data_IF_454136060108
#
_entry.id   IF_454136060108
#
_cell.length_a   1.000
_cell.length_b   1.000
_cell.length_c   1.000
_cell.angle_alpha   90.00
_cell.angle_beta   90.00
_cell.angle_gamma   90.00
#
_symmetry.space_group_name_H-M   'P 1'
#
loop_
_entity.id
_entity.type
_entity.pdbx_description
1 polymer ?
#
# COMPACT_ATOMS: atom_id res chain seq x y z
N UNK A 1 18.71 6.10 17.44
CA UNK A 1 18.80 6.01 16.32
C UNK A 1 17.86 4.11 16.25
N UNK A 2 17.06 4.36 15.05
CA UNK A 2 16.26 3.38 14.94
C UNK A 2 17.30 2.26 13.97
N UNK A 3 16.59 0.86 14.89
CA UNK A 3 17.66 0.06 14.09
C UNK A 3 16.96 -0.72 12.66
N UNK A 4 17.55 -0.92 11.93
CA UNK A 4 16.92 -1.44 10.64
C UNK A 4 17.06 -3.06 10.48
N UNK A 5 16.05 -3.13 10.71
CA UNK A 5 16.14 -4.68 9.99
C UNK A 5 16.26 -5.51 8.65
N UNK A 6 16.33 -6.29 8.14
CA UNK A 6 17.65 -6.89 7.24
C UNK A 6 18.46 -5.62 6.58
N UNK A 7 19.08 -5.58 7.32
CA UNK A 7 20.24 -4.21 6.79
C UNK A 7 20.82 -4.36 5.55
N UNK A 8 21.19 -4.77 5.24
CA UNK A 8 22.51 -5.83 4.62
C UNK A 8 21.48 -6.60 3.14
N UNK A 9 20.04 -6.06 3.31
CA UNK A 9 18.99 -6.54 2.07
C UNK A 9 18.98 -5.19 0.71
N UNK A 10 17.70 -5.20 0.82
CA UNK A 10 16.95 -4.39 0.07
C UNK A 10 16.15 -3.37 0.21
N UNK A 11 15.88 -1.95 -0.47
CA UNK A 11 14.60 -1.19 -0.35
C UNK A 11 13.32 -1.78 -1.30
N UNK A 12 12.75 -0.99 -1.17
CA UNK A 12 11.29 -0.87 -1.68
C UNK A 12 10.88 -1.09 -3.34
N UNK A 13 12.03 0.35 -4.02
CA UNK A 13 12.38 0.25 -5.18
C UNK A 13 13.32 -0.54 -6.07
N UNK A 14 14.28 -1.08 -5.14
CA UNK A 14 14.76 -2.24 -5.97
C UNK A 14 14.48 -3.32 -5.65
N UNK A 15 13.67 -3.61 -4.89
CA UNK A 15 12.76 -5.13 -4.79
C UNK A 15 11.65 -4.91 -5.94
N UNK A 16 11.23 -3.92 -6.28
CA UNK A 16 10.40 -3.93 -7.33
C UNK A 16 11.01 -3.55 -8.50
N UNK A 17 11.84 -2.92 -8.51
CA UNK A 17 13.34 -2.97 -9.85
C UNK A 17 13.60 -4.95 -10.51
N UNK A 18 13.93 -4.91 -9.15
CA UNK A 18 14.01 -7.18 -9.24
C UNK A 18 12.58 -7.42 -10.14
N UNK A 19 12.10 -7.39 -9.44
CA UNK A 19 10.86 -8.02 -9.45
C UNK A 19 10.30 -7.57 -10.79
N UNK A 20 10.48 -6.49 -11.28
CA UNK A 20 9.87 -5.96 -13.13
C UNK A 20 11.32 -6.76 -14.16
N UNK A 21 12.04 -7.32 -13.53
CA UNK A 21 13.05 -7.65 -14.54
C UNK A 21 13.81 -6.23 -15.14
N UNK A 22 14.24 -5.76 -14.36
CA UNK A 22 15.07 -4.31 -14.54
C UNK A 22 14.21 -3.51 -15.24
N UNK A 23 12.71 -3.49 -15.66
CA UNK A 23 11.85 -2.68 -16.87
C UNK A 23 11.36 -1.38 -16.04
N UNK A 24 11.54 -1.34 -14.35
CA UNK A 24 10.61 -0.28 -14.59
C UNK A 24 11.87 0.44 -13.19
N UNK A 25 11.86 1.34 -13.18
CA UNK A 25 13.49 1.99 -12.41
C UNK A 25 12.90 2.06 -10.75
N UNK A 26 11.52 2.53 -10.53
CA UNK A 26 11.17 2.93 -9.04
C UNK A 26 11.59 4.04 -8.63
N UNK A 27 12.23 5.00 -9.23
CA UNK A 27 12.83 6.21 -8.85
C UNK A 27 12.29 6.76 -7.70
N UNK A 28 12.62 7.10 -6.76
CA UNK A 28 12.00 7.94 -5.66
C UNK A 28 11.68 9.45 -6.43
N UNK A 29 12.73 9.98 -7.10
CA UNK A 29 12.20 11.01 -7.31
C UNK A 29 10.93 11.27 -7.97
N UNK A 30 10.99 10.43 -9.18
CA UNK A 30 9.64 10.21 -9.68
C UNK A 30 8.27 9.70 -8.95
N UNK A 31 8.61 8.86 -7.91
CA UNK A 31 7.13 7.95 -7.08
C UNK A 31 6.61 9.48 -6.64
N UNK A 32 7.43 10.40 -5.71
CA UNK A 32 7.43 11.08 -4.86
C UNK A 32 6.45 12.31 -5.73
N UNK A 33 6.96 12.62 -6.99
CA UNK A 33 6.05 13.79 -8.29
C UNK A 33 4.83 12.99 -8.01
N UNK A 34 4.80 11.85 -8.36
CA UNK A 34 3.73 10.85 -8.85
C UNK A 34 2.63 11.07 -7.63
N UNK A 35 2.81 10.91 -6.30
CA UNK A 35 2.58 11.01 -5.00
C UNK A 35 1.65 12.57 -5.26
N UNK A 36 2.43 13.66 -5.21
CA UNK A 36 1.96 15.17 -5.48
C UNK A 36 0.84 15.14 -6.22
N UNK A 37 0.81 15.04 -7.77
CA UNK A 37 0.17 14.80 -8.56
C UNK A 37 -1.08 14.09 -8.43
N UNK A 38 -1.15 13.10 -7.63
CA UNK A 38 -1.84 11.70 -8.14
C UNK A 38 -2.94 12.10 -6.18
N UNK A 39 -1.92 12.93 -5.23
CA UNK A 39 -2.79 13.13 -4.25
C UNK A 39 -3.59 14.67 -4.80
N UNK A 40 -3.85 15.18 -5.00
CA UNK A 40 -4.07 16.54 -5.93
C UNK A 40 -5.35 16.63 -6.83
N UNK A 41 -4.80 15.45 -7.78
CA UNK A 41 -6.07 15.36 -8.81
C UNK A 41 -7.09 14.39 -8.16
N UNK A 42 -8.50 13.99 -9.20
CA UNK A 42 -9.09 13.50 -8.79
C UNK A 42 -9.53 11.98 -9.38
N UNK A 43 -7.81 11.65 -9.60
CA UNK A 43 -7.80 10.00 -9.98
C UNK A 43 -8.19 9.02 -8.83
N UNK A 44 -7.79 9.31 -7.60
CA UNK A 44 -7.78 8.48 -6.44
C UNK A 44 -8.78 8.76 -5.18
N UNK A 45 -8.79 10.60 -5.57
CA UNK A 45 -9.29 11.17 -4.00
C UNK A 45 -10.55 10.82 -4.66
N UNK A 46 -11.44 10.43 -3.00
CA UNK A 46 -13.17 10.49 -3.26
C UNK A 46 -13.58 9.37 -3.85
N UNK A 47 -12.60 8.07 -4.22
CA UNK A 47 -12.99 6.85 -4.38
C UNK A 47 -13.49 6.20 -2.99
N UNK A 48 -14.80 5.77 -2.79
CA UNK A 48 -15.10 4.97 -1.62
C UNK A 48 -14.36 3.78 -1.31
N UNK A 49 -13.95 4.10 0.37
CA UNK A 49 -13.58 3.02 0.51
C UNK A 49 -14.68 1.68 1.03
N UNK A 50 -14.11 0.72 0.87
CA UNK A 50 -15.07 -0.38 0.55
C UNK A 50 -14.39 -1.79 1.40
N UNK A 51 -15.34 -1.98 1.86
CA UNK A 51 -14.98 -3.49 2.77
C UNK A 51 -14.54 -5.10 1.62
N UNK A 52 -14.30 -4.74 0.96
CA UNK A 52 -13.77 -6.12 0.21
C UNK A 52 -11.68 -6.03 0.13
N UNK A 53 -11.72 -6.59 0.44
CA UNK A 53 -10.02 -6.95 0.43
C UNK A 53 -9.35 -6.96 -1.06
N UNK A 54 -9.78 -7.38 -2.02
CA UNK A 54 -9.65 -7.58 -3.02
C UNK A 54 -9.92 -5.96 -4.26
N UNK A 55 -10.61 -5.02 -3.60
CA UNK A 55 -11.09 -3.56 -4.46
C UNK A 55 -9.83 -3.21 -4.53
N UNK A 56 -9.68 -2.63 -5.61
CA UNK A 56 -8.68 -2.17 -6.45
C UNK A 56 -8.79 -1.36 -7.25
N UNK A 57 -10.09 -0.92 -7.82
CA UNK A 57 -10.32 0.33 -8.89
C UNK A 57 -10.88 1.54 -8.12
N UNK A 58 -9.83 2.67 -8.50
CA UNK A 58 -9.99 4.49 -8.57
C UNK A 58 -10.96 4.51 -9.02
N UNK A 59 -11.21 6.14 -9.02
CA UNK A 59 -12.52 6.56 -9.59
C UNK A 59 -11.59 6.68 -11.00
N UNK A 60 -10.54 7.17 -11.65
CA UNK A 60 -9.95 6.97 -12.92
C UNK A 60 -9.43 5.80 -13.87
N UNK A 61 -9.83 4.47 -12.92
CA UNK A 61 -9.70 3.39 -13.26
C UNK A 61 -10.45 2.57 -12.91
N UNK A 62 -11.98 2.01 -13.20
CA UNK A 62 -12.61 1.90 -12.37
C UNK A 62 -13.10 0.13 -12.92
N UNK A 63 -12.19 -0.49 -13.33
CA UNK A 63 -11.87 -1.51 -13.91
C UNK A 63 -12.55 -3.10 -13.53
N UNK A 64 -13.04 -3.02 -11.94
CA UNK A 64 -13.72 -4.05 -11.68
C UNK A 64 -15.11 -3.41 -11.78
N UNK A 65 -15.73 -2.69 -12.42
CA UNK A 65 -17.14 -2.29 -12.54
C UNK A 65 -17.38 -2.96 -13.90
N UNK A 66 -16.27 -3.61 -14.52
CA UNK A 66 -16.54 -4.06 -15.66
C UNK A 66 -16.72 -5.50 -16.22
N UNK A 67 -16.16 -6.13 -14.81
CA UNK A 67 -15.82 -7.70 -15.04
C UNK A 67 -17.44 -8.39 -13.68
N UNK A 68 -16.82 -9.50 -13.64
CA UNK A 68 -17.47 -10.20 -12.68
C UNK A 68 -17.50 -9.77 -11.56
N UNK A 69 -16.20 -9.18 -10.64
CA UNK A 69 -16.20 -8.78 -9.73
C UNK A 69 -17.24 -7.10 -9.43
N UNK A 70 -17.99 -7.00 -10.56
CA UNK A 70 -18.71 -5.75 -10.24
C UNK A 70 -20.12 -6.45 -8.93
N UNK A 71 -20.43 -7.72 -8.90
CA UNK A 71 -21.55 -7.96 -7.76
C UNK A 71 -20.61 -8.14 -6.63
N UNK A 72 -19.43 -8.14 -6.54
CA UNK A 72 -18.42 -8.30 -5.02
C UNK A 72 -18.84 -6.62 -4.92
N UNK A 73 -18.22 -5.94 -5.63
CA UNK A 73 -17.90 -4.51 -5.70
C UNK A 73 -19.15 -3.84 -5.00
N UNK A 74 -20.44 -3.76 -5.81
CA UNK A 74 -21.69 -3.18 -5.88
C UNK A 74 -21.72 -3.68 -3.91
N UNK A 75 -22.02 -4.98 -3.40
CA UNK A 75 -22.49 -5.53 -2.29
C UNK A 75 -22.10 -4.69 -0.85
N UNK A 76 -20.65 -4.22 -1.22
CA UNK A 76 -20.25 -3.42 -0.02
C UNK A 76 -19.86 -1.82 -0.29
N UNK A 77 -20.40 -1.07 -1.29
CA UNK A 77 -20.55 -0.02 -1.32
C UNK A 77 -19.93 0.90 -2.61
N UNK A 78 -19.37 -0.49 -3.33
CA UNK A 78 -18.88 0.29 -5.07
C UNK A 78 -19.82 0.64 -5.52
N UNK A 79 -19.28 1.85 -6.63
CA UNK A 79 -20.08 2.39 -7.39
C UNK A 79 -19.59 2.31 -9.03
N UNK A 80 -20.63 2.37 -9.70
CA UNK A 80 -20.29 2.80 -11.51
C UNK A 80 -19.50 3.61 -11.95
N UNK A 81 -19.93 5.34 -10.92
CA UNK A 81 -19.48 6.53 -11.15
C UNK A 81 -18.35 6.46 -10.31
N UNK A 82 -18.04 5.48 -9.34
CA UNK A 82 -16.15 6.24 -8.99
C UNK A 82 -15.26 4.94 -8.00
N UNK A 83 -15.91 3.66 -8.78
CA UNK A 83 -15.33 2.38 -8.33
C UNK A 83 -15.33 2.54 -6.96
N UNK A 84 -14.73 1.99 -6.23
CA UNK A 84 -14.28 1.24 -4.92
C UNK A 84 -12.56 0.36 -4.86
N UNK A 85 -12.07 1.23 -3.36
CA UNK A 85 -10.53 0.66 -2.91
C UNK A 85 -11.21 0.16 -1.82
N UNK A 86 -10.14 -0.61 -1.48
CA UNK A 86 -9.45 -1.15 0.23
C UNK A 86 -8.36 -0.83 -0.14
N UNK A 87 -7.72 -0.77 1.36
CA UNK A 87 -6.53 -0.39 1.93
C UNK A 87 -5.38 -0.82 0.95
N UNK A 88 -5.11 -2.49 0.79
CA UNK A 88 -4.17 -2.82 0.13
C UNK A 88 -4.83 -2.86 -1.42
N UNK A 89 -5.48 -2.76 -1.56
CA UNK A 89 -5.51 -2.73 -2.94
C UNK A 89 -5.75 -0.93 -3.67
N UNK A 90 -5.75 -0.25 -2.61
CA UNK A 90 -5.34 1.17 -3.13
C UNK A 90 -3.52 1.27 -3.47
N UNK A 91 -3.17 0.41 -2.64
CA UNK A 91 -1.53 0.92 -2.29
C UNK A 91 -0.91 0.13 -3.68
N UNK A 92 -1.21 -1.14 -3.96
CA UNK A 92 -0.88 -1.86 -5.03
C UNK A 92 -1.43 -0.70 -6.42
N UNK A 93 -2.48 -0.54 -6.65
CA UNK A 93 -3.36 0.37 -7.92
C UNK A 93 -2.61 1.51 -7.74
N UNK A 94 -1.84 2.39 -6.72
CA UNK A 94 -1.11 3.43 -6.64
C UNK A 94 0.32 3.25 -7.41
N UNK A 95 1.41 2.25 -6.40
CA UNK A 95 1.83 2.09 -7.01
C UNK A 95 2.47 1.39 -8.82
N UNK A 96 1.56 0.44 -8.64
CA UNK A 96 1.53 -0.17 -10.02
C UNK A 96 1.51 1.04 -11.45
N UNK A 97 0.33 2.21 -10.44
CA UNK A 97 -0.17 3.49 -12.08
C UNK A 97 1.11 4.49 -11.80
N UNK A 98 2.05 4.60 -10.70
CA UNK A 98 3.22 5.32 -10.69
C UNK A 98 3.93 4.98 -11.25
N UNK A 99 4.69 3.27 -11.42
CA UNK A 99 5.29 2.55 -12.24
C UNK A 99 4.93 2.76 -13.67
N UNK A 100 3.66 2.25 -14.46
CA UNK A 100 2.79 2.78 -15.46
C UNK A 100 3.44 4.19 -15.92
N UNK A 101 3.18 4.80 -15.55
CA UNK A 101 3.59 6.47 -15.78
C UNK A 101 4.80 6.80 -15.77
N UNK A 102 6.08 6.21 -14.75
CA UNK A 102 7.39 5.99 -14.98
C UNK A 102 8.02 5.81 -16.54
N UNK A 103 6.90 4.53 -16.36
CA UNK A 103 7.86 3.16 -17.63
C UNK A 103 7.19 3.58 -19.03
N UNK A 104 6.18 3.88 -19.04
CA UNK A 104 5.26 3.91 -19.84
C UNK A 104 4.84 2.57 -20.25
N UNK A 105 4.81 1.48 -19.27
CA UNK A 105 4.07 -0.12 -19.48
C UNK A 105 2.43 0.12 -19.19
N UNK A 106 1.77 -0.44 -19.42
CA UNK A 106 0.24 -0.71 -18.91
C UNK A 106 0.23 -1.23 -17.86
N UNK A 107 -0.50 -0.51 -17.03
CA UNK A 107 -0.82 -1.19 -15.68
C UNK A 107 -1.24 -2.35 -15.33
N UNK A 108 -1.44 -3.25 -16.30
CA UNK A 108 -1.73 -4.31 -16.22
C UNK A 108 -0.53 -5.62 -15.96
N UNK A 109 0.60 -4.58 -16.45
CA UNK A 109 1.95 -5.26 -16.64
C UNK A 109 2.54 -5.14 -15.10
N UNK A 110 2.55 -3.52 -14.59
CA UNK A 110 3.45 -3.05 -13.66
C UNK A 110 3.12 -3.75 -12.24
N UNK A 111 1.32 -4.10 -12.93
CA UNK A 111 0.61 -4.92 -11.45
C UNK A 111 1.03 -5.88 -11.11
N UNK A 112 2.04 -6.93 -11.78
CA UNK A 112 2.25 -7.88 -11.49
C UNK A 112 4.06 -7.60 -10.98
N UNK A 113 4.33 -6.52 -10.61
CA UNK A 113 5.52 -6.21 -10.44
C UNK A 113 5.37 -5.85 -8.80
N UNK A 114 4.20 -5.75 -7.86
CA UNK A 114 3.67 -5.16 -6.86
C UNK A 114 2.94 -5.98 -6.10
N UNK A 115 3.40 -6.28 -4.47
CA UNK A 115 2.42 -6.97 -3.67
C UNK A 115 1.38 -6.79 -3.66
N UNK A 116 0.08 -7.58 -3.40
CA UNK A 116 -0.96 -7.21 -2.91
C UNK A 116 -1.75 -7.97 -1.76
N UNK A 117 -1.95 -9.55 -2.40
CA UNK A 117 -2.62 -10.79 -1.72
C UNK A 117 -2.49 -11.73 -2.56
N UNK A 118 -1.73 -12.66 -1.70
CA UNK A 118 -1.98 -13.74 -2.26
C UNK A 118 -2.71 -15.01 -2.98
N UNK A 119 -4.10 -14.57 -2.78
CA UNK A 119 -5.18 -15.07 -3.26
C UNK A 119 -5.57 -13.80 -4.56
N UNK A 120 -5.44 -12.65 -4.96
CA UNK A 120 -5.98 -11.77 -5.82
C UNK A 120 -5.95 -12.95 -7.35
N UNK A 121 -4.73 -13.40 -7.38
CA UNK A 121 -4.43 -13.78 -8.50
C UNK A 121 -5.31 -14.79 -8.57
N UNK A 122 -5.75 -16.08 -8.09
CA UNK A 122 -6.48 -17.11 -8.14
C UNK A 122 -7.96 -16.82 -7.88
N UNK A 123 -8.42 -15.36 -7.65
CA UNK A 123 -9.64 -14.80 -7.95
C UNK A 123 -10.25 -14.96 -9.37
N UNK A 124 -9.02 -14.97 -10.19
CA UNK A 124 -9.26 -14.98 -12.03
C UNK A 124 -9.93 -13.51 -12.54
N UNK A 125 -9.41 -12.41 -12.15
CA UNK A 125 -9.82 -11.04 -12.22
C UNK A 125 -8.60 -11.06 -13.87
N UNK A 126 -9.09 -10.00 -14.52
CA UNK A 126 -7.71 -9.25 -15.66
C UNK A 126 -6.79 -9.08 -15.53
N UNK A 127 -6.66 -8.37 -13.83
CA UNK A 127 -5.23 -8.11 -13.65
C UNK A 127 -4.43 -9.34 -12.54
N UNK A 128 -3.26 -9.02 -12.13
CA UNK A 128 -2.60 -9.84 -11.18
C UNK A 128 -1.92 -8.83 -11.00
N UNK A 129 -1.43 -9.41 -9.66
CA UNK A 129 -0.17 -8.61 -8.48
C UNK A 129 1.03 -9.59 -8.42
N UNK A 130 2.26 -9.48 -7.80
CA UNK A 130 3.15 -10.23 -7.72
C UNK A 130 2.90 -11.66 -6.99
N UNK A 131 3.53 -12.35 -7.69
CA UNK A 131 3.67 -13.60 -6.93
C UNK A 131 5.31 -14.27 -7.06
N UNK A 132 5.41 -15.11 -5.87
CA UNK A 132 6.87 -15.98 -6.37
C UNK A 132 6.63 -16.75 -7.38
N UNK A 133 7.68 -17.47 -7.88
CA UNK A 133 7.53 -18.61 -8.78
C UNK A 133 6.62 -20.00 -8.61
N UNK A 134 7.04 -19.66 -7.14
CA UNK A 134 5.87 -20.80 -6.39
C UNK A 134 4.67 -20.63 -6.37
N UNK A 135 4.54 -19.56 -6.42
CA UNK A 135 2.62 -18.96 -7.02
C UNK A 135 2.39 -18.23 -5.12
N UNK A 136 3.14 -18.11 -4.54
CA UNK A 136 3.17 -17.50 -2.69
C UNK A 136 2.91 -15.90 -3.76
N UNK A 137 2.45 -15.15 -2.64
CA UNK A 137 2.68 -14.11 -2.76
C UNK A 137 1.86 -12.90 -1.42
N UNK A 138 1.77 -11.46 -1.40
CA UNK A 138 1.39 -10.94 -0.08
C UNK A 138 2.76 -10.17 0.41
N UNK A 139 2.35 -9.23 1.19
CA UNK A 139 3.77 -8.25 1.48
C UNK A 139 4.13 -8.67 2.15
N UNK A 140 4.14 -9.65 3.15
CA UNK A 140 5.25 -10.49 4.40
C UNK A 140 6.25 -11.26 3.44
N UNK A 141 5.37 -12.18 2.61
CA UNK A 141 6.02 -12.93 1.79
C UNK A 141 6.96 -11.77 0.68
N UNK A 142 6.81 -11.12 0.03
CA UNK A 142 7.31 -10.03 -0.79
C UNK A 142 8.63 -9.56 0.31
N UNK A 143 8.64 -9.00 1.24
CA UNK A 143 9.59 -8.56 2.26
C UNK A 143 10.37 -9.93 2.28
N UNK A 144 10.27 -11.05 2.46
CA UNK A 144 11.02 -12.18 2.96
C UNK A 144 11.92 -12.58 1.84
N UNK A 145 11.08 -12.43 0.77
CA UNK A 145 11.78 -12.75 -0.83
C UNK A 145 12.57 -12.15 -1.14
N UNK A 146 12.81 -10.88 -0.90
CA UNK A 146 13.62 -9.28 -1.26
C UNK A 146 14.45 -9.03 -0.26
N UNK A 147 13.87 -9.77 1.05
CA UNK A 147 15.06 -9.14 2.06
C UNK A 147 14.67 -7.87 2.46
N UNK A 148 13.68 -7.56 2.04
CA UNK A 148 13.34 -6.00 2.47
C UNK A 148 13.96 -5.17 3.71
N UNK A 149 14.35 -4.29 3.74
CA UNK A 149 15.11 -3.17 4.59
C UNK A 149 13.17 -2.70 5.38
N UNK A 150 13.22 -3.00 6.57
CA UNK A 150 12.29 -2.70 7.54
C UNK A 150 12.76 -2.17 8.69
N UNK A 151 11.42 -1.02 9.51
CA UNK A 151 12.18 -0.90 10.93
C UNK A 151 10.78 -0.95 11.24
N UNK A 152 10.18 -1.21 13.18
CA UNK A 152 9.77 -1.27 13.50
C UNK A 152 9.08 -0.37 14.68
N UNK A 153 8.21 0.14 15.18
CA UNK A 153 7.93 1.31 15.73
C UNK A 153 7.11 0.91 16.89
N UNK A 154 7.16 1.39 18.48
CA UNK A 154 5.55 0.44 19.12
C UNK A 154 5.17 1.57 19.26
N UNK A 155 5.29 2.95 18.98
CA UNK A 155 4.60 4.61 18.36
C UNK A 155 4.84 4.76 17.61
N UNK A 156 3.87 5.72 17.33
CA UNK A 156 3.58 6.58 16.05
C UNK A 156 4.95 8.28 16.51
N UNK A 157 4.61 8.31 18.03
CA UNK A 157 6.07 8.88 17.86
C UNK A 157 7.13 8.89 18.21
N UNK A 158 7.59 7.71 18.57
CA UNK A 158 9.02 7.11 17.86
C UNK A 158 9.16 6.79 16.66
N UNK A 159 8.50 6.11 15.70
CA UNK A 159 8.44 6.19 14.51
C UNK A 159 8.44 7.99 13.85
N UNK A 160 7.68 8.88 14.41
CA UNK A 160 8.00 10.45 13.18
C UNK A 160 8.95 11.15 14.07
N UNK A 161 9.70 10.71 15.51
CA UNK A 161 10.96 11.45 15.95
C UNK A 161 12.27 10.56 15.44
N UNK A 162 11.98 9.44 15.09
CA UNK A 162 12.91 8.61 14.78
C UNK A 162 13.94 9.21 13.32
N UNK A 163 13.72 9.89 12.35
CA UNK A 163 14.43 10.77 11.58
C UNK A 163 14.25 9.62 10.13
N UNK A 164 13.98 8.69 9.84
CA UNK A 164 14.33 7.48 9.54
C UNK A 164 12.91 7.59 8.17
N UNK A 165 11.99 8.57 8.30
CA UNK A 165 10.75 8.51 6.99
C UNK A 165 11.19 9.57 5.86
N UNK A 166 10.89 9.26 4.93
CA UNK A 166 10.72 9.83 3.73
C UNK A 166 9.42 9.69 2.64
N UNK A 167 8.54 11.18 2.36
CA UNK A 167 7.60 10.65 1.83
C UNK A 167 8.16 9.61 0.33
N UNK A 168 7.08 8.71 0.50
CA UNK A 168 6.91 7.55 -0.67
C UNK A 168 7.18 6.20 0.40
N UNK A 169 8.01 6.22 1.60
CA UNK A 169 7.81 5.00 2.03
C UNK A 169 6.56 4.51 2.68
N UNK A 170 6.87 2.84 2.57
CA UNK A 170 5.26 2.12 2.70
C UNK A 170 5.13 2.07 4.55
N UNK A 171 3.96 2.28 4.85
CA UNK A 171 3.34 2.32 6.25
C UNK A 171 2.00 1.06 6.93
N UNK A 172 2.70 0.26 7.61
CA UNK A 172 1.73 -0.55 8.25
C UNK A 172 1.72 -0.30 9.27
N UNK A 173 0.32 -0.22 9.49
CA UNK A 173 -0.09 -0.60 10.93
C UNK A 173 -0.53 -1.51 11.69
N UNK A 174 -0.13 -2.32 12.42
CA UNK A 174 -0.22 -3.56 13.09
C UNK A 174 -1.10 -3.77 14.03
N UNK A 175 -1.96 -4.86 13.62
CA UNK A 175 -3.46 -4.72 14.80
C UNK A 175 -2.75 -4.89 16.11
N UNK A 176 -2.83 -4.38 17.02
CA UNK A 176 -2.24 -4.75 18.26
C UNK A 176 -3.16 -5.47 18.94
N UNK A 177 -4.32 -6.37 18.41
CA UNK A 177 -4.96 -7.16 18.91
C UNK A 177 -4.36 -8.74 18.66
N UNK A 178 -3.84 -8.37 17.79
CA UNK A 178 -3.09 -10.12 17.35
C UNK A 178 -1.25 -10.28 17.16
N UNK A 179 -0.97 -8.83 17.37
CA UNK A 179 0.55 -9.06 17.76
C UNK A 179 1.42 -7.57 17.34
N UNK A 180 2.24 -7.23 17.50
CA UNK A 180 3.23 -5.85 17.00
C UNK A 180 4.17 -6.26 16.37
N UNK A 181 4.83 -5.15 15.62
CA UNK A 181 5.99 -5.24 14.47
C UNK A 181 5.16 -6.11 13.05
N UNK A 182 6.86 -6.65 13.06
CA UNK A 182 6.49 -7.72 11.95
C UNK A 182 5.94 -8.92 11.98
N UNK A 183 5.54 -9.21 13.50
CA UNK A 183 5.72 -10.77 14.11
C UNK A 183 3.87 -10.25 14.03
N UNK A 184 3.49 -9.47 14.35
CA UNK A 184 2.16 -9.12 14.03
C UNK A 184 1.45 -9.05 12.61
N UNK A 185 2.07 -8.55 12.29
CA UNK A 185 1.43 -8.57 10.69
C UNK A 185 1.70 -9.95 10.06
N UNK A 186 2.75 -10.91 10.10
CA UNK A 186 2.36 -12.23 9.69
C UNK A 186 1.32 -12.79 9.94
N UNK A 187 0.43 -12.18 10.96
CA UNK A 187 -0.68 -13.40 11.75
C UNK A 187 -1.74 -12.68 10.81
N UNK A 188 -3.00 -13.54 10.73
CA UNK A 188 -3.68 -12.96 9.54
C UNK A 188 -4.65 -12.13 10.86
N UNK A 189 -5.13 -11.02 10.39
CA UNK A 189 -6.21 -10.00 11.15
C UNK A 189 -6.93 -9.22 10.41
N UNK A 190 -8.07 -8.75 11.18
CA UNK A 190 -9.19 -7.81 10.81
C UNK A 190 -8.69 -6.75 10.33
N UNK A 191 -8.07 -6.12 10.81
CA UNK A 191 -7.64 -5.05 10.91
C UNK A 191 -6.55 -4.00 10.53
N UNK A 192 -5.58 -5.19 9.94
CA UNK A 192 -4.18 -4.25 9.76
C UNK A 192 -4.41 -3.08 8.66
N UNK A 193 -3.88 -2.44 8.50
CA UNK A 193 -4.03 -1.60 7.68
C UNK A 193 -2.64 -0.74 6.63
N UNK A 194 -3.06 -0.13 5.73
CA UNK A 194 -1.65 0.03 4.91
C UNK A 194 -1.76 1.36 4.16
N UNK A 195 -0.85 2.20 4.38
CA UNK A 195 -0.45 3.22 3.15
C UNK A 195 0.87 4.06 2.70
N UNK A 196 0.55 5.01 2.20
CA UNK A 196 1.81 5.70 1.72
C UNK A 196 2.56 7.14 3.00
N UNK A 197 3.46 6.90 2.86
CA UNK A 197 4.04 8.20 3.88
C UNK A 197 3.87 9.63 2.76
N UNK A 198 3.14 10.63 3.13
CA UNK A 198 3.53 11.73 2.19
C UNK A 198 3.76 13.00 3.11
N UNK A 199 4.59 12.93 4.64
CA UNK A 199 4.97 13.89 5.51
C UNK A 199 6.43 14.60 5.44
N UNK A 200 6.80 15.04 5.66
CA UNK A 200 8.48 15.73 5.51
C UNK A 200 9.46 15.23 6.33
N UNK A 201 9.11 13.68 6.80
CA UNK A 201 9.75 12.77 7.44
C UNK A 201 9.58 13.39 9.15
N UNK A 202 8.81 13.64 9.79
CA UNK A 202 8.13 13.87 10.70
C UNK A 202 6.73 14.04 10.99
N UNK A 203 6.28 14.97 10.20
CA UNK A 203 4.49 15.01 9.94
C UNK A 203 4.07 14.09 10.26
N UNK A 204 2.72 13.85 10.50
CA UNK A 204 2.26 12.91 10.99
C UNK A 204 0.83 12.69 9.23
N UNK A 205 1.54 12.46 8.24
CA UNK A 205 0.71 12.44 7.12
C UNK A 205 1.04 11.19 5.90
N UNK A 206 -0.19 10.38 5.88
CA UNK A 206 0.07 9.60 4.42
C UNK A 206 -1.39 9.64 3.53
N UNK A 207 -0.69 8.68 2.52
CA UNK A 207 -1.76 8.87 1.94
C UNK A 207 -2.42 7.36 1.62
N UNK A 208 -4.05 6.69 1.86
CA UNK A 208 -4.68 5.61 1.93
C UNK A 208 -5.87 5.60 1.42
N UNK A 209 -6.19 4.48 1.83
CA UNK A 209 -8.30 4.23 1.51
C UNK A 209 -8.26 3.29 2.99
N UNK A 210 -9.53 3.81 3.44
CA UNK A 210 -9.44 3.83 4.80
C UNK A 210 -9.87 4.65 5.98
N UNK A 211 -9.61 4.61 7.23
CA UNK A 211 -9.51 5.61 8.22
C UNK A 211 -9.22 7.03 7.84
N UNK A 212 -10.05 8.18 8.06
CA UNK A 212 -9.51 9.73 7.63
C UNK A 212 -9.50 10.38 8.83
N UNK A 213 -10.05 10.14 9.96
CA UNK A 213 -10.89 10.58 11.46
C UNK A 213 -10.31 10.22 12.41
N UNK A 214 -9.83 8.45 13.08
CA UNK A 214 -9.13 8.63 14.05
C UNK A 214 -9.10 6.81 13.83
N UNK A 215 -7.85 6.66 15.06
CA UNK A 215 -7.80 4.85 15.17
C UNK A 215 -8.99 3.96 15.10
N UNK A 216 -9.04 2.95 14.64
CA UNK A 216 -10.49 2.21 14.91
C UNK A 216 -11.59 3.07 14.43
N UNK A 217 -11.65 3.92 13.95
CA UNK A 217 -12.70 4.21 13.12
C UNK A 217 -13.34 4.36 11.82
N UNK A 218 -13.75 3.35 11.25
CA UNK A 218 -14.30 2.58 10.09
C UNK A 218 -15.89 3.18 9.56
N UNK A 219 -16.21 4.03 9.83
CA UNK A 219 -17.38 4.72 9.71
C UNK A 219 -16.98 6.23 9.16
N UNK A 220 -16.05 7.07 9.56
CA UNK A 220 -15.75 7.88 9.23
C UNK A 220 -14.33 7.34 8.40
N UNK A 221 -14.48 7.06 6.74
CA UNK A 221 -13.58 6.59 5.49
C UNK A 221 -13.51 6.81 4.85
N UNK A 222 -12.52 7.22 3.77
CA UNK A 222 -11.93 7.50 2.31
C UNK A 222 -10.70 7.12 1.93
N UNK A 223 -10.72 8.00 0.66
CA UNK A 223 -9.29 7.79 -0.12
C UNK A 223 -8.91 9.11 -0.16
N UNK A 224 -7.60 9.31 0.55
CA UNK A 224 -7.26 10.98 0.91
C UNK A 224 -6.23 10.73 1.65
N UNK A 225 -5.51 11.57 1.80
CA UNK A 225 -4.39 12.36 2.56
C UNK A 225 -4.78 12.87 3.57
N UNK A 226 -4.11 11.87 5.04
CA UNK A 226 -5.07 12.35 6.28
C UNK A 226 -3.59 11.95 7.30
N UNK A 227 -3.94 12.14 8.78
CA UNK A 227 -3.05 11.44 9.21
C UNK A 227 -2.96 10.22 9.75
N UNK A 228 -1.85 9.40 10.21
CA UNK A 228 -1.64 7.79 10.15
C UNK A 228 -2.60 7.45 11.49
N UNK A 229 -3.88 7.10 10.76
CA UNK A 229 -4.78 6.37 11.50
C UNK A 229 -4.87 4.79 11.25
N UNK A 230 -4.62 3.76 12.17
CA UNK A 230 -4.93 2.57 11.86
C UNK A 230 -6.55 2.11 11.51
N UNK A 231 -6.67 1.05 11.19
CA UNK A 231 -8.24 0.56 11.01
C UNK A 231 -8.53 0.14 12.76
N UNK A 232 -7.14 -0.62 13.00
CA UNK A 232 -7.63 -0.80 14.86
C UNK A 232 -7.33 -0.09 15.64
N UNK A 233 -8.13 -0.02 16.84
CA UNK A 233 -7.73 0.72 17.81
C UNK A 233 -6.81 0.81 18.57
N UNK A 234 -5.50 -0.15 18.37
CA UNK A 234 -4.33 -0.12 18.81
C UNK A 234 -3.30 -0.67 17.75
N UNK A 235 -2.69 0.13 17.49
CA UNK A 235 -1.41 -0.09 16.28
C UNK A 235 -0.01 -0.08 16.95
N UNK A 236 0.91 -0.83 16.37
CA UNK A 236 2.22 -0.13 16.01
C UNK A 236 2.60 -0.21 14.80
N UNK A 237 4.02 -0.03 14.33
CA UNK A 237 4.01 0.25 12.74
C UNK A 237 5.37 -0.14 12.34
N UNK A 238 5.28 -0.67 10.94
CA UNK A 238 6.10 -1.33 10.54
C UNK A 238 6.74 -0.32 9.13
N UNK A 239 7.16 0.28 8.61
CA UNK A 239 7.90 1.21 7.84
C UNK A 239 9.20 0.56 7.07
N UNK A 240 8.16 0.50 5.63
CA UNK A 240 9.09 -0.42 4.38
C UNK A 240 9.91 0.76 3.71
N UNK A 241 11.02 1.13 3.79
CA UNK A 241 11.56 2.32 3.44
C UNK A 241 11.54 2.35 1.68
N UNK A 242 11.38 3.01 1.04
CA UNK A 242 11.09 3.38 -0.95
C UNK A 242 12.63 3.23 -1.74
N UNK A 243 13.76 4.24 -0.40
CA UNK A 243 15.12 3.81 -1.15
C UNK A 243 15.82 4.75 -0.06
N UNK A 244 16.73 4.35 -0.04
CA UNK A 244 18.03 4.87 0.93
C UNK A 244 17.38 6.32 1.42
N UNK A 245 17.25 7.40 2.14
CA UNK A 245 17.03 7.89 2.83
C UNK A 245 18.62 8.99 2.59
N UNK A 246 18.32 10.32 2.18
CA UNK A 246 19.64 11.37 2.39
C UNK A 246 19.83 12.30 3.65
#
# INVERSE_FOLDING_TARGET
>A
MASMYNSDGWYMGEAINMASLNTCAADLGKWQNFIDDYTSNDYYKGTPYIDWVFASSPKGDRWQMNEWSVSEMLKVGGTYEEGGLNCMGFVWHAIAKGLSVESGLDISQTGQYVPFSSYFNGLGLSRKCWATPGGSGGWTVFVDYYNLHYYEFPTKEEMLSSGVLQKGDIIWCVDGSVGLGMAGLRTIADNHHIGIYTGNGTSDSWWQSGPVKADGDLVNVGTDVCPIYGAAAKNTYVVLPWAKKA
#
